data_IF_404648278333
#
_entry.id   IF_404648278333
#
_cell.length_a   1.000
_cell.length_b   1.000
_cell.length_c   1.000
_cell.angle_alpha   90.00
_cell.angle_beta   90.00
_cell.angle_gamma   90.00
#
_symmetry.space_group_name_H-M   'P 1'
#
loop_
_entity.id
_entity.type
_entity.pdbx_description
1 polymer ?
#
# COMPACT_ATOMS: atom_id res chain seq x y z
N UNK A 1 6.92 -42.30 43.97
CA UNK A 1 6.98 -40.97 44.29
C UNK A 1 5.38 -40.90 44.96
N UNK A 2 5.24 -40.62 45.95
CA UNK A 2 3.81 -40.70 46.26
C UNK A 2 3.95 -38.68 46.84
N UNK A 3 2.93 -38.15 46.18
CA UNK A 3 2.90 -36.64 46.64
C UNK A 3 2.45 -36.50 48.00
N UNK A 4 3.16 -35.42 48.29
CA UNK A 4 2.53 -34.54 49.73
C UNK A 4 1.25 -34.50 50.02
N UNK A 5 0.41 -33.96 51.15
CA UNK A 5 -0.87 -33.43 51.40
C UNK A 5 -0.86 -32.00 50.83
N UNK A 6 0.07 -31.64 50.70
CA UNK A 6 0.48 -29.79 50.02
C UNK A 6 0.54 -29.92 48.67
N UNK A 7 1.15 -31.45 48.26
CA UNK A 7 1.32 -31.51 46.81
C UNK A 7 -0.29 -31.88 45.99
N UNK A 8 -0.92 -32.55 46.63
CA UNK A 8 -2.00 -32.93 46.43
C UNK A 8 -3.03 -31.59 46.03
N UNK A 9 -3.05 -30.93 46.98
CA UNK A 9 -3.75 -29.65 46.83
C UNK A 9 -3.56 -28.85 45.92
N UNK A 10 -2.29 -28.56 45.73
CA UNK A 10 -1.48 -27.78 44.45
C UNK A 10 -1.99 -28.31 43.32
N UNK A 11 -1.81 -30.07 43.13
CA UNK A 11 -2.29 -30.36 41.70
C UNK A 11 -4.20 -29.81 41.97
N UNK A 12 -4.38 -30.69 42.51
CA UNK A 12 -6.52 -30.28 42.56
C UNK A 12 -6.71 -28.66 42.36
N UNK A 13 -5.64 -27.57 42.57
CA UNK A 13 -5.90 -26.59 41.86
C UNK A 13 -4.94 -25.86 41.11
N UNK A 14 -4.17 -26.77 40.37
CA UNK A 14 -3.30 -26.41 39.46
C UNK A 14 -4.49 -26.72 38.24
N UNK A 15 -4.55 -27.93 38.20
CA UNK A 15 -4.96 -28.86 37.20
C UNK A 15 -5.91 -28.33 36.72
N UNK A 16 -6.98 -27.64 36.67
CA UNK A 16 -7.68 -27.07 36.42
C UNK A 16 -7.88 -25.66 35.26
N UNK A 17 -6.61 -24.80 36.10
CA UNK A 17 -6.06 -23.93 35.35
C UNK A 17 -5.28 -24.51 34.10
N UNK A 18 -4.16 -25.02 34.44
CA UNK A 18 -3.72 -26.07 33.05
C UNK A 18 -4.28 -26.40 32.01
N UNK A 19 -5.52 -27.26 32.42
CA UNK A 19 -6.76 -27.51 31.63
C UNK A 19 -7.81 -26.43 30.95
N UNK A 20 -7.51 -25.90 31.39
CA UNK A 20 -8.33 -24.37 31.15
C UNK A 20 -6.91 -24.05 30.08
N UNK A 21 -6.00 -24.03 30.05
CA UNK A 21 -4.86 -22.94 29.63
C UNK A 21 -4.78 -23.79 27.91
N UNK A 22 -4.77 -25.37 28.17
CA UNK A 22 -4.80 -26.09 27.04
C UNK A 22 -5.97 -26.02 26.32
N UNK A 23 -7.03 -25.41 26.68
CA UNK A 23 -8.51 -25.63 26.21
C UNK A 23 -8.47 -24.06 25.24
N UNK A 24 -7.95 -23.26 25.93
CA UNK A 24 -7.88 -21.89 25.47
C UNK A 24 -7.32 -21.87 24.01
N UNK A 25 -6.32 -22.57 23.87
CA UNK A 25 -5.68 -22.82 22.49
C UNK A 25 -6.92 -23.53 21.09
N UNK A 26 -7.33 -24.29 21.66
CA UNK A 26 -8.44 -25.01 20.93
C UNK A 26 -9.69 -24.41 20.97
N UNK A 27 -10.22 -23.61 21.50
CA UNK A 27 -11.33 -22.72 21.81
C UNK A 27 -10.95 -21.37 20.65
N UNK A 28 -9.98 -20.63 21.01
CA UNK A 28 -9.12 -19.58 20.33
C UNK A 28 -9.15 -20.23 18.54
N UNK A 29 -8.92 -21.50 18.28
CA UNK A 29 -8.52 -21.85 17.04
C UNK A 29 -10.05 -22.04 16.75
N UNK A 30 -11.01 -22.39 17.22
CA UNK A 30 -12.29 -22.61 16.84
C UNK A 30 -13.25 -21.56 16.58
N UNK A 31 -13.01 -20.62 17.27
CA UNK A 31 -13.42 -19.37 16.87
C UNK A 31 -13.14 -18.22 15.74
N UNK A 32 -11.32 -18.63 15.79
CA UNK A 32 -10.90 -18.06 14.51
C UNK A 32 -11.21 -18.62 13.44
N UNK A 33 -11.51 -19.82 13.56
CA UNK A 33 -12.44 -20.55 11.98
C UNK A 33 -13.44 -20.14 11.47
N UNK A 34 -14.18 -19.52 12.62
CA UNK A 34 -15.55 -19.17 12.91
C UNK A 34 -15.55 -17.97 12.22
N UNK A 35 -14.23 -17.44 12.27
CA UNK A 35 -13.91 -15.70 11.75
C UNK A 35 -13.57 -15.74 10.31
N UNK A 36 -14.60 -17.03 9.06
CA UNK A 36 -14.19 -16.83 7.87
C UNK A 36 -15.56 -16.08 7.67
N UNK A 37 -16.01 -14.92 8.41
CA UNK A 37 -17.14 -13.30 8.39
C UNK A 37 -15.90 -12.21 9.56
N UNK A 38 -14.97 -11.78 8.64
CA UNK A 38 -14.41 -10.68 9.25
C UNK A 38 -14.53 -9.25 8.61
N UNK A 39 -14.11 -8.56 8.81
CA UNK A 39 -13.75 -6.86 7.83
C UNK A 39 -12.13 -7.00 7.51
N UNK A 40 -12.25 -6.41 5.92
CA UNK A 40 -10.75 -6.40 5.48
C UNK A 40 -10.89 -4.68 5.34
N UNK A 41 -10.02 -3.96 6.01
CA UNK A 41 -9.69 -2.61 5.68
C UNK A 41 -8.65 -2.28 4.79
N UNK A 42 -8.24 -1.98 3.52
CA UNK A 42 -7.23 -1.68 3.03
C UNK A 42 -7.18 -0.36 2.31
N UNK A 43 -6.07 0.24 2.69
CA UNK A 43 -5.83 1.88 2.14
C UNK A 43 -4.88 1.61 1.14
N UNK A 44 -5.14 2.40 0.20
CA UNK A 44 -4.53 2.75 -1.13
C UNK A 44 -4.99 4.08 -2.19
N UNK A 45 -3.84 4.59 -2.94
CA UNK A 45 -4.37 5.60 -3.66
C UNK A 45 -5.06 5.19 -5.11
N UNK A 46 -5.85 6.08 -5.42
CA UNK A 46 -6.54 5.90 -6.40
C UNK A 46 -6.39 4.98 -7.76
N UNK A 47 -5.58 5.07 -8.24
CA UNK A 47 -4.49 4.37 -9.43
C UNK A 47 -4.75 3.20 -8.53
N UNK A 48 -4.01 2.65 -7.59
CA UNK A 48 -3.43 1.54 -7.11
C UNK A 48 -5.04 0.84 -7.04
N UNK A 49 -6.07 1.47 -6.69
CA UNK A 49 -7.50 0.96 -6.08
C UNK A 49 -7.76 0.42 -7.92
N UNK A 50 -7.85 1.42 -8.81
CA UNK A 50 -8.37 1.22 -10.09
C UNK A 50 -7.26 0.38 -11.10
N UNK A 51 -6.49 0.09 -10.82
CA UNK A 51 -5.71 -0.50 -11.97
C UNK A 51 -4.89 -1.35 -10.97
N UNK A 52 -4.37 -1.71 -10.23
CA UNK A 52 -3.82 -3.09 -9.86
C UNK A 52 -4.67 -4.20 -8.91
N UNK A 53 -5.28 -3.23 -8.05
CA UNK A 53 -6.13 -3.77 -7.32
C UNK A 53 -7.69 -4.83 -7.94
N UNK A 54 -7.55 -4.60 -8.70
CA UNK A 54 -9.64 -5.43 -9.19
C UNK A 54 -9.21 -6.75 -9.40
N UNK A 55 -7.97 -7.00 -9.66
CA UNK A 55 -7.95 -8.40 -10.37
C UNK A 55 -7.84 -9.31 -8.56
N UNK A 56 -7.03 -8.58 -7.72
CA UNK A 56 -6.85 -9.15 -6.68
C UNK A 56 -8.19 -9.60 -5.26
N UNK A 57 -8.95 -8.19 -5.37
CA UNK A 57 -10.34 -7.60 -4.66
C UNK A 57 -11.42 -9.44 -5.44
N UNK A 58 -11.02 -8.97 -6.53
CA UNK A 58 -11.58 -10.55 -6.95
C UNK A 58 -11.42 -11.68 -6.52
N UNK A 59 -10.66 -12.19 -7.07
CA UNK A 59 -9.86 -13.41 -6.27
C UNK A 59 -9.85 -13.14 -4.93
N UNK A 60 -9.46 -12.47 -4.10
CA UNK A 60 -10.09 -12.61 -2.93
C UNK A 60 -11.04 -12.90 -2.30
N UNK A 61 -12.40 -12.34 -3.14
CA UNK A 61 -13.46 -12.74 -2.50
C UNK A 61 -14.31 -13.97 -3.08
N UNK A 62 -13.52 -14.35 -3.70
CA UNK A 62 -13.94 -15.90 -4.53
C UNK A 62 -13.39 -16.78 -3.37
N UNK A 63 -12.43 -16.76 -2.61
CA UNK A 63 -12.03 -17.68 -1.72
C UNK A 63 -12.69 -16.93 -0.44
N UNK A 64 -12.71 -15.96 0.07
CA UNK A 64 -13.14 -15.39 1.32
C UNK A 64 -14.62 -14.70 1.53
N UNK A 65 -15.50 -15.42 0.84
CA UNK A 65 -17.16 -14.77 0.00
C UNK A 65 -17.47 -14.11 1.39
N UNK A 66 -17.49 -14.38 2.81
CA UNK A 66 -18.29 -13.84 4.41
C UNK A 66 -17.00 -12.93 4.65
N UNK A 67 -15.71 -12.52 4.04
CA UNK A 67 -15.01 -11.53 4.90
C UNK A 67 -15.49 -10.08 3.84
N UNK A 68 -15.98 -9.08 4.15
CA UNK A 68 -16.39 -7.70 3.83
C UNK A 68 -14.56 -6.75 3.71
N UNK A 69 -14.44 -6.76 2.60
CA UNK A 69 -13.55 -5.93 2.01
C UNK A 69 -13.82 -4.26 2.18
N UNK A 70 -13.12 -3.56 2.59
CA UNK A 70 -13.55 -1.88 2.33
C UNK A 70 -11.92 -1.42 1.82
N UNK A 71 -12.43 -0.72 0.87
CA UNK A 71 -10.90 -0.29 0.31
C UNK A 71 -11.21 1.48 0.24
N UNK A 72 -10.03 2.18 1.30
CA UNK A 72 -10.14 3.42 1.53
C UNK A 72 -9.02 4.14 0.00
N UNK A 73 -9.49 5.19 -0.13
CA UNK A 73 -8.97 6.09 -1.06
C UNK A 73 -7.80 6.65 -0.27
N UNK A 74 -6.38 6.72 -0.06
CA UNK A 74 -5.86 7.78 0.67
C UNK A 74 -4.34 8.33 -0.10
N UNK A 75 -3.57 9.02 -0.04
CA UNK A 75 -2.78 9.82 -0.82
C UNK A 75 -1.54 9.19 0.37
N UNK A 76 -0.46 8.74 0.07
CA UNK A 76 1.30 8.94 0.61
C UNK A 76 0.76 8.93 2.29
N UNK A 77 1.36 9.86 2.60
CA UNK A 77 1.20 9.61 4.32
C UNK A 77 -0.07 9.25 5.32
N UNK A 78 -1.08 9.60 4.44
CA UNK A 78 -2.52 9.74 5.07
C UNK A 78 -2.69 8.11 5.38
N UNK A 79 -1.85 7.24 4.32
CA UNK A 79 -2.33 5.69 4.83
C UNK A 79 -1.53 5.13 5.77
N UNK A 80 -0.08 5.82 5.83
CA UNK A 80 0.46 5.21 7.67
C UNK A 80 -0.11 5.90 8.47
N UNK A 81 -0.52 6.87 8.14
CA UNK A 81 -1.52 7.12 9.83
C UNK A 81 -2.77 6.29 10.26
N UNK A 82 -3.54 5.64 8.99
CA UNK A 82 -4.31 4.71 9.28
C UNK A 82 -4.41 4.03 9.68
N UNK A 83 -3.13 2.99 9.08
CA UNK A 83 -1.89 1.85 9.83
C UNK A 83 -2.19 2.07 11.23
N UNK A 84 -1.13 2.66 11.58
CA UNK A 84 -1.16 3.33 12.89
C UNK A 84 -2.16 3.65 14.25
N UNK A 85 -3.26 4.03 13.28
CA UNK A 85 -4.38 3.84 14.24
C UNK A 85 -5.61 3.23 13.96
N UNK A 86 -5.01 2.25 13.87
CA UNK A 86 -5.48 0.20 13.22
C UNK A 86 -7.10 0.73 12.68
N UNK A 87 -7.25 2.24 11.84
CA UNK A 87 -8.42 2.12 10.70
C UNK A 87 -8.31 1.43 9.80
N UNK A 88 -6.81 1.18 9.29
CA UNK A 88 -6.88 -0.18 7.88
C UNK A 88 -5.93 -1.57 8.91
N UNK A 89 -6.45 -2.54 8.01
CA UNK A 89 -5.24 -3.69 8.45
C UNK A 89 -4.11 -3.47 7.51
N UNK A 90 -4.07 -2.97 6.35
CA UNK A 90 -2.57 -2.81 5.57
C UNK A 90 -3.34 -1.56 4.55
N UNK A 91 -1.88 -1.14 3.80
CA UNK A 91 -1.75 0.45 3.33
C UNK A 91 -0.82 -0.58 1.86
N UNK A 92 -1.32 -0.39 0.52
CA UNK A 92 -0.63 -0.50 -0.88
C UNK A 92 -0.14 0.95 -1.23
N UNK A 93 0.66 0.66 -1.41
CA UNK A 93 1.42 1.79 -2.10
C UNK A 93 3.05 1.93 -2.13
N UNK A 94 3.44 3.40 -2.79
CA UNK A 94 4.91 3.60 -2.98
C UNK A 94 5.46 4.08 -1.89
N UNK A 95 6.97 3.88 -0.99
CA UNK A 95 7.78 4.78 -0.36
C UNK A 95 8.90 4.73 -0.67
N UNK A 96 9.70 5.64 -0.22
CA UNK A 96 11.04 5.98 -0.36
C UNK A 96 11.72 5.78 0.83
N UNK A 97 11.01 5.75 2.23
CA UNK A 97 11.45 5.13 3.47
C UNK A 97 10.74 4.27 4.03
N UNK A 98 11.25 3.17 4.19
CA UNK A 98 9.60 2.42 5.52
C UNK A 98 9.87 2.88 7.18
N UNK A 99 9.19 2.89 7.66
CA UNK A 99 9.34 3.38 8.52
C UNK A 99 9.50 2.21 9.75
N UNK A 100 10.16 2.18 10.64
CA UNK A 100 11.23 1.10 11.56
C UNK A 100 10.02 0.59 12.36
N UNK A 101 8.32 0.96 12.56
CA UNK A 101 7.24 0.58 13.70
C UNK A 101 6.94 -0.05 11.94
N UNK A 102 6.40 -0.33 11.13
CA UNK A 102 5.74 -0.74 9.92
C UNK A 102 6.50 -2.00 9.17
N UNK A 103 5.44 -3.15 9.22
CA UNK A 103 6.15 -4.47 8.33
C UNK A 103 6.18 -4.15 6.42
N UNK A 104 6.97 -3.84 5.78
CA UNK A 104 6.57 -3.91 4.48
C UNK A 104 7.20 -5.21 3.50
N UNK A 105 6.64 -5.29 2.62
CA UNK A 105 6.62 -6.67 1.48
C UNK A 105 7.06 -5.91 0.10
N UNK A 106 7.81 -5.79 -0.75
CA UNK A 106 7.68 -5.44 -2.07
C UNK A 106 6.69 -6.23 -2.61
N UNK A 107 5.88 -6.29 -3.45
CA UNK A 107 4.56 -7.11 -3.97
C UNK A 107 4.53 -6.65 -6.04
N UNK A 108 4.97 -4.96 -5.93
CA UNK A 108 4.89 -5.05 -7.28
C UNK A 108 6.35 -3.95 -7.66
N UNK A 109 7.18 -4.05 -9.13
CA UNK A 109 8.15 -3.50 -9.88
C UNK A 109 7.31 -2.48 -10.89
N UNK A 110 7.61 -1.16 -11.19
CA UNK A 110 7.23 -0.72 -12.18
C UNK A 110 8.37 0.53 -12.79
N UNK A 111 7.88 0.37 -14.07
CA UNK A 111 9.36 1.07 -14.69
C UNK A 111 8.54 2.28 -14.39
N UNK A 112 9.24 3.70 -14.26
CA UNK A 112 8.39 5.25 -14.78
C UNK A 112 8.21 5.65 -16.36
N UNK A 113 7.53 5.87 -17.02
CA UNK A 113 7.23 5.98 -18.09
C UNK A 113 6.95 7.77 -17.80
N UNK A 114 7.40 8.42 -19.41
CA UNK A 114 7.05 9.62 -19.68
C UNK A 114 6.01 9.47 -20.52
N UNK A 115 4.31 10.19 -20.67
CA UNK A 115 3.60 10.26 -21.46
C UNK A 115 3.57 11.59 -21.91
N UNK A 116 3.40 11.60 -22.99
CA UNK A 116 2.29 12.93 -23.82
C UNK A 116 1.70 12.63 -25.13
N UNK A 117 1.08 13.65 -25.26
CA UNK A 117 -0.03 14.03 -26.67
C UNK A 117 0.52 13.32 -27.82
N UNK A 118 -0.65 13.36 -28.76
CA UNK A 118 0.32 12.13 -29.82
C UNK A 118 1.17 12.77 -30.98
N UNK A 119 1.09 14.08 -30.78
CA UNK A 119 1.45 14.59 -31.85
C UNK A 119 2.77 16.02 -30.95
N UNK A 120 3.31 15.12 -30.10
CA UNK A 120 4.29 15.57 -29.28
C UNK A 120 5.50 15.67 -29.88
N UNK A 121 6.72 16.28 -30.17
CA UNK A 121 7.83 16.03 -31.08
C UNK A 121 8.44 14.78 -29.83
N UNK A 122 8.36 14.55 -28.02
CA UNK A 122 9.06 13.79 -28.24
C UNK A 122 8.23 11.70 -28.09
N UNK A 123 6.91 12.06 -29.12
CA UNK A 123 5.97 10.39 -28.94
C UNK A 123 6.85 9.59 -30.07
N UNK A 124 7.29 9.82 -31.12
CA UNK A 124 7.94 8.86 -31.42
C UNK A 124 9.30 8.44 -31.06
N UNK A 125 10.13 9.08 -30.07
CA UNK A 125 11.52 8.74 -29.51
C UNK A 125 11.27 7.47 -28.57
N UNK A 126 12.29 6.60 -28.83
CA UNK A 126 12.28 4.49 -27.88
C UNK A 126 12.92 5.46 -27.09
N UNK A 127 14.11 6.08 -26.83
CA UNK A 127 14.69 6.55 -26.02
C UNK A 127 15.00 7.97 -25.74
N UNK A 128 14.60 8.13 -24.08
CA UNK A 128 14.69 9.90 -23.48
C UNK A 128 15.64 9.88 -22.80
N UNK A 129 16.27 10.61 -22.89
CA UNK A 129 17.13 11.05 -21.91
C UNK A 129 16.71 12.53 -21.04
N UNK A 130 17.04 12.85 -19.58
CA UNK A 130 16.51 14.17 -19.26
C UNK A 130 16.42 15.58 -20.15
N UNK A 131 17.72 15.56 -20.61
CA UNK A 131 17.86 16.56 -21.58
C UNK A 131 17.27 16.71 -22.39
N UNK A 132 16.29 16.02 -22.79
CA UNK A 132 14.94 16.08 -24.35
C UNK A 132 13.46 16.58 -23.32
N UNK A 133 13.47 16.43 -22.07
CA UNK A 133 12.47 16.73 -21.28
C UNK A 133 12.84 17.91 -20.66
N UNK A 134 13.82 18.36 -20.35
CA UNK A 134 13.99 19.89 -20.53
C UNK A 134 13.64 21.17 -20.61
N UNK A 135 13.90 21.31 -22.28
CA UNK A 135 12.58 22.39 -22.87
C UNK A 135 11.48 22.08 -22.53
N UNK A 136 10.59 21.33 -22.12
CA UNK A 136 9.12 20.90 -21.72
C UNK A 136 8.83 21.21 -20.27
N UNK A 137 7.31 21.46 -20.21
CA UNK A 137 6.95 21.80 -18.81
C UNK A 137 5.76 19.80 -18.35
N UNK A 138 7.18 19.93 -17.46
CA UNK A 138 6.23 18.54 -16.77
C UNK A 138 4.82 18.94 -16.05
N UNK A 139 3.90 17.63 -16.38
CA UNK A 139 2.77 17.59 -15.60
C UNK A 139 3.26 16.66 -14.07
N UNK A 140 3.28 17.03 -12.82
CA UNK A 140 3.68 16.22 -11.67
C UNK A 140 2.53 16.54 -10.74
N UNK A 141 2.72 15.37 -9.97
CA UNK A 141 2.24 15.15 -8.92
C UNK A 141 2.23 16.00 -7.70
N UNK A 142 1.57 16.89 -6.72
CA UNK A 142 2.20 17.67 -5.58
C UNK A 142 3.29 16.85 -4.66
N UNK A 143 4.27 18.10 -4.30
CA UNK A 143 5.34 17.78 -4.20
C UNK A 143 5.66 16.85 -2.91
N UNK A 144 4.81 16.77 -1.99
CA UNK A 144 4.51 15.92 -0.83
C UNK A 144 4.56 13.61 -1.79
N UNK A 145 4.51 14.00 -2.93
CA UNK A 145 4.32 12.63 -3.16
C UNK A 145 5.17 12.02 -3.30
N UNK A 146 6.18 10.73 -3.45
CA UNK A 146 6.78 9.99 -3.82
C UNK A 146 7.27 10.04 -5.28
N UNK A 147 6.46 9.96 -6.19
CA UNK A 147 7.07 10.38 -7.42
C UNK A 147 7.18 11.79 -7.81
N UNK A 148 6.86 13.07 -7.51
CA UNK A 148 7.23 14.11 -7.78
C UNK A 148 9.06 13.87 -6.99
N UNK A 149 9.07 13.59 -5.61
CA UNK A 149 10.21 13.77 -4.84
C UNK A 149 11.23 12.49 -5.83
N UNK A 150 10.98 11.13 -6.48
CA UNK A 150 12.05 10.34 -7.47
C UNK A 150 12.42 11.32 -8.72
N UNK A 151 11.55 12.17 -9.02
CA UNK A 151 11.64 12.62 -10.21
C UNK A 151 12.32 13.86 -10.17
N UNK A 152 12.31 14.72 -9.23
CA UNK A 152 13.34 15.66 -8.99
C UNK A 152 14.15 15.32 -8.44
N UNK A 153 14.66 14.25 -7.44
CA UNK A 153 16.00 13.65 -7.27
C UNK A 153 16.76 13.07 -8.44
N UNK A 154 15.67 12.53 -9.46
CA UNK A 154 16.65 12.14 -10.52
C UNK A 154 17.72 13.45 -11.40
N UNK A 155 16.42 14.43 -11.81
CA UNK A 155 16.69 16.04 -12.29
C UNK A 155 17.89 16.33 -11.55
N UNK A 156 17.93 16.54 -10.49
CA UNK A 156 18.75 17.19 -9.38
C UNK A 156 20.44 16.55 -9.52
N UNK A 157 20.28 14.72 -9.44
CA UNK A 157 21.55 14.74 -8.98
C UNK A 157 22.17 14.29 -10.87
N UNK A 158 21.23 14.72 -12.37
CA UNK A 158 22.24 14.74 -13.34
C UNK A 158 22.25 16.54 -13.33
N UNK A 159 21.99 17.41 -12.73
CA UNK A 159 21.94 18.50 -12.71
C UNK A 159 21.32 19.32 -14.19
N UNK A 160 20.39 18.42 -14.65
CA UNK A 160 19.63 19.00 -16.17
C UNK A 160 18.18 19.58 -15.10
N UNK A 161 18.08 20.85 -15.63
CA UNK A 161 16.96 21.25 -15.43
C UNK A 161 16.02 21.12 -16.00
N UNK A 162 14.64 21.42 -15.32
CA UNK A 162 13.49 21.05 -15.59
C UNK A 162 12.39 22.12 -15.28
N UNK A 163 11.61 22.06 -15.82
CA UNK A 163 10.28 23.35 -15.48
C UNK A 163 8.65 22.47 -14.93
N UNK A 164 8.01 22.80 -14.21
CA UNK A 164 6.90 22.16 -14.34
C UNK A 164 5.60 22.69 -14.43
N UNK A 165 5.20 22.61 -15.60
CA UNK A 165 3.98 23.38 -15.79
C UNK A 165 2.73 23.29 -15.34
N UNK A 166 2.44 22.26 -14.23
CA UNK A 166 1.27 22.22 -13.72
C UNK A 166 1.41 21.02 -12.49
N UNK A 167 0.91 21.36 -11.48
CA UNK A 167 1.03 20.41 -9.95
C UNK A 167 -0.35 20.28 -9.74
N UNK A 168 -0.62 18.92 -10.24
CA UNK A 168 -2.14 18.48 -9.65
C UNK A 168 -2.08 16.92 -9.41
N UNK A 169 -2.83 16.29 -8.75
CA UNK A 169 -3.23 15.27 -8.47
C UNK A 169 -3.73 14.25 -8.89
N UNK A 170 -3.75 12.84 -8.80
CA UNK A 170 -4.08 11.82 -9.07
C UNK A 170 -3.59 11.55 -10.84
N UNK A 171 -3.82 10.60 -11.21
CA UNK A 171 -2.99 10.28 -12.47
C UNK A 171 -3.66 10.32 -13.54
N UNK A 172 -5.39 9.91 -13.60
CA UNK A 172 -6.17 10.24 -14.66
C UNK A 172 -6.49 11.49 -14.53
N UNK A 173 -6.43 12.58 -13.51
CA UNK A 173 -6.21 14.20 -14.09
C UNK A 173 -5.07 14.47 -14.58
N UNK A 174 -3.95 14.15 -14.49
CA UNK A 174 -2.61 14.07 -14.90
C UNK A 174 -2.82 13.41 -16.67
N UNK A 175 -3.16 12.68 -16.72
CA UNK A 175 -3.60 12.03 -18.31
C UNK A 175 -4.53 13.02 -18.88
N UNK A 176 -5.34 13.51 -18.45
CA UNK A 176 -6.39 14.37 -19.12
C UNK A 176 -5.82 15.72 -19.85
N UNK A 177 -4.88 16.32 -18.58
CA UNK A 177 -4.08 17.61 -19.09
C UNK A 177 -3.33 17.49 -20.00
N UNK A 178 -2.19 16.14 -19.94
CA UNK A 178 -1.31 15.62 -21.05
C UNK A 178 -1.64 15.63 -22.07
N UNK A 179 -3.39 14.72 -22.38
CA UNK A 179 -4.19 15.15 -23.62
C UNK A 179 -4.73 16.29 -24.18
N UNK A 180 -4.73 17.36 -23.12
CA UNK A 180 -4.81 18.49 -24.02
C UNK A 180 -3.25 19.13 -24.22
N UNK A 181 -2.21 19.05 -24.43
CA UNK A 181 -1.05 19.19 -24.64
C UNK A 181 -0.86 20.84 -23.63
N UNK A 182 -0.97 20.44 -22.15
CA UNK A 182 -0.54 21.40 -21.30
C UNK A 182 0.79 20.76 -20.73
N UNK A 183 1.84 19.87 -20.77
CA UNK A 183 2.94 19.08 -20.47
C UNK A 183 2.92 17.62 -21.20
#
# INVERSE_FOLDING_TARGET
LTPTREGELLYEMARPLVEGLDGLAASFREQVRGLDAGELNVAAGSSTILYLLPGIVDAFRQRHADVRLSLHNVTGASGLDLLRNDAVDLAVGSMLDVPADLSYAPVYRFEPMLITPLDHPLADKRELSLEDLSPYGLILPPKRLTTYRLVDLVFQQNRVPYTVALEVGGWEVIKQYVAMGLG
#
